data_IF_502354847518
#
_entry.id   IF_502354847518
#
_cell.length_a   1.000
_cell.length_b   1.000
_cell.length_c   1.000
_cell.angle_alpha   90.00
_cell.angle_beta   90.00
_cell.angle_gamma   90.00
#
_symmetry.space_group_name_H-M   'P 1'
#
loop_
_entity.id
_entity.type
_entity.pdbx_description
1 polymer ?
2 non-polymer ?
#
# COMPACT_ATOMS: atom_id res chain seq x y z
N UNK A 2 -4.31 28.49 18.56
CA UNK A 2 -4.31 27.00 18.46
C UNK A 2 -3.07 26.45 19.22
N UNK A 3 -3.25 25.28 19.83
CA UNK A 3 -2.16 24.57 20.50
C UNK A 3 -1.10 24.21 19.45
N UNK A 4 -1.58 23.80 18.29
CA UNK A 4 -0.76 23.47 17.14
C UNK A 4 -0.99 24.53 16.11
N UNK A 5 0.04 25.17 15.62
CA UNK A 5 -0.09 26.28 14.68
C UNK A 5 -0.72 25.89 13.34
N UNK A 6 -1.60 26.76 12.85
CA UNK A 6 -2.27 26.59 11.56
C UNK A 6 -1.70 27.57 10.54
N UNK A 7 -1.85 27.26 9.27
CA UNK A 7 -1.48 28.17 8.19
C UNK A 7 -2.62 28.30 7.20
N UNK A 8 -2.51 29.25 6.25
CA UNK A 8 -3.52 29.40 5.19
C UNK A 8 -3.59 28.18 4.27
N UNK A 9 -2.44 27.53 4.05
CA UNK A 9 -2.37 26.32 3.23
C UNK A 9 -1.55 25.20 3.89
N UNK A 10 -1.42 25.25 5.21
CA UNK A 10 -0.61 24.27 5.95
C UNK A 10 -0.97 24.24 7.44
N UNK A 11 -0.23 23.44 8.21
CA UNK A 11 -0.40 23.35 9.66
C UNK A 11 0.86 22.72 10.25
N UNK A 12 1.58 23.48 11.06
CA UNK A 12 2.80 22.99 11.74
C UNK A 12 2.50 22.63 13.19
N UNK A 13 2.65 21.34 13.57
CA UNK A 13 2.32 20.91 14.92
C UNK A 13 3.41 21.27 15.94
N UNK A 14 3.40 22.54 16.35
CA UNK A 14 4.39 23.07 17.29
C UNK A 14 3.99 24.48 17.73
N UNK A 15 4.31 24.81 18.99
CA UNK A 15 4.02 26.12 19.58
C UNK A 15 4.78 27.25 18.89
N UNK A 16 4.15 28.42 18.85
CA UNK A 16 4.76 29.61 18.24
C UNK A 16 4.55 30.81 19.15
N UNK A 17 4.78 30.63 20.45
CA UNK A 17 4.93 31.74 21.38
C UNK A 17 6.38 32.24 21.33
N UNK A 18 7.31 31.33 21.04
CA UNK A 18 8.72 31.67 20.81
C UNK A 18 8.92 32.44 19.49
N UNK A 19 8.11 32.15 18.48
CA UNK A 19 8.04 32.97 17.27
C UNK A 19 8.98 32.54 16.16
N UNK A 20 8.96 31.27 15.80
CA UNK A 20 9.86 30.69 14.78
C UNK A 20 9.16 30.09 13.55
N UNK A 21 7.86 29.87 13.64
CA UNK A 21 7.15 29.04 12.65
C UNK A 21 7.01 29.78 11.31
N UNK A 22 7.47 29.14 10.23
CA UNK A 22 7.20 29.59 8.86
C UNK A 22 6.57 28.48 8.03
N UNK A 23 6.09 28.84 6.83
CA UNK A 23 5.42 27.91 5.93
C UNK A 23 6.37 26.80 5.49
N UNK A 24 5.95 25.52 5.66
CA UNK A 24 6.73 24.37 5.18
C UNK A 24 7.06 24.41 3.68
N UNK A 25 6.27 25.14 2.89
CA UNK A 25 6.50 25.27 1.46
C UNK A 25 7.63 26.25 1.17
N UNK A 26 7.66 27.37 1.91
CA UNK A 26 8.64 28.43 1.70
C UNK A 26 9.92 28.26 2.53
N UNK A 27 9.77 27.83 3.78
CA UNK A 27 10.90 27.75 4.72
C UNK A 27 11.18 26.36 5.27
N UNK A 28 12.38 26.12 5.87
CA UNK A 28 12.69 24.84 6.55
C UNK A 28 11.94 24.63 7.88
N UNK A 29 12.24 23.51 8.55
CA UNK A 29 11.57 23.12 9.80
C UNK A 29 12.57 22.51 10.78
N UNK A 30 13.77 23.06 10.87
CA UNK A 30 14.84 22.50 11.73
C UNK A 30 14.74 22.91 13.21
N UNK A 31 13.64 23.52 13.62
CA UNK A 31 13.35 23.80 15.04
C UNK A 31 12.56 22.66 15.69
N UNK A 32 11.99 21.78 14.86
CA UNK A 32 11.25 20.62 15.35
C UNK A 32 12.20 19.49 15.76
N UNK A 33 13.43 19.48 15.25
CA UNK A 33 14.40 18.43 15.54
C UNK A 33 15.84 18.89 15.31
N UNK A 34 16.78 17.99 15.56
CA UNK A 34 18.21 18.24 15.39
C UNK A 34 18.57 18.53 13.92
N UNK A 35 19.75 19.13 13.67
CA UNK A 35 20.25 19.31 12.29
C UNK A 35 20.42 18.02 11.47
N UNK A 36 20.77 16.91 12.14
CA UNK A 36 20.93 15.62 11.42
C UNK A 36 19.74 14.67 11.63
N UNK A 37 18.64 15.17 12.17
CA UNK A 37 17.42 14.36 12.34
C UNK A 37 16.65 14.21 11.01
N UNK A 38 16.61 15.28 10.22
CA UNK A 38 15.99 15.22 8.88
C UNK A 38 16.84 14.38 7.90
N UNK A 39 18.12 14.19 8.21
CA UNK A 39 18.97 13.29 7.44
C UNK A 39 18.51 11.84 7.53
N UNK A 40 17.87 11.48 8.64
CA UNK A 40 17.27 10.14 8.78
C UNK A 40 16.29 9.89 7.68
N UNK A 41 15.31 10.78 7.54
CA UNK A 41 14.33 10.68 6.47
C UNK A 41 14.98 10.74 5.07
N UNK A 42 15.92 11.65 4.89
CA UNK A 42 16.65 11.76 3.62
C UNK A 42 17.42 10.50 3.24
N UNK A 43 18.00 9.84 4.24
CA UNK A 43 18.70 8.56 4.05
C UNK A 43 17.71 7.39 4.04
N UNK A 44 16.61 7.54 4.76
CA UNK A 44 15.55 6.53 4.80
C UNK A 44 14.86 6.37 3.46
N UNK A 45 14.46 7.48 2.83
CA UNK A 45 13.81 7.46 1.51
C UNK A 45 14.77 6.96 0.43
N UNK A 46 16.02 7.40 0.48
CA UNK A 46 17.05 6.98 -0.49
C UNK A 46 17.29 5.47 -0.42
N UNK A 47 17.48 4.96 0.79
CA UNK A 47 17.73 3.52 0.99
C UNK A 47 16.45 2.68 0.88
N UNK A 48 15.29 3.32 0.92
CA UNK A 48 14.02 2.65 0.63
C UNK A 48 13.75 2.58 -0.88
N UNK A 49 13.96 3.70 -1.57
CA UNK A 49 13.79 3.75 -3.02
C UNK A 49 14.79 2.81 -3.72
N UNK A 50 15.99 2.68 -3.14
CA UNK A 50 17.00 1.74 -3.66
C UNK A 50 16.55 0.28 -3.64
N UNK A 51 15.71 -0.07 -2.65
CA UNK A 51 15.14 -1.43 -2.56
C UNK A 51 13.67 -1.52 -2.97
N UNK A 52 13.03 -0.37 -3.21
CA UNK A 52 11.66 -0.31 -3.68
C UNK A 52 11.51 -0.50 -5.17
N UNK A 53 12.36 0.19 -5.94
CA UNK A 53 12.30 0.17 -7.41
C UNK A 53 12.69 -1.19 -8.00
N UNK A 54 13.87 -1.75 -7.63
CA UNK A 54 14.32 -2.98 -8.29
C UNK A 54 13.53 -4.24 -7.95
N UNK A 55 12.78 -4.22 -6.85
CA UNK A 55 11.90 -5.34 -6.47
C UNK A 55 10.55 -5.22 -7.17
N UNK A 56 10.00 -4.02 -7.20
CA UNK A 56 8.75 -3.78 -7.92
C UNK A 56 8.91 -3.90 -9.45
N UNK A 57 10.06 -3.47 -9.96
CA UNK A 57 10.38 -3.61 -11.40
C UNK A 57 10.68 -5.07 -11.75
N UNK A 58 11.28 -5.80 -10.80
CA UNK A 58 11.52 -7.24 -10.95
C UNK A 58 10.21 -8.03 -10.98
N UNK A 59 9.29 -7.66 -10.08
CA UNK A 59 7.97 -8.27 -10.05
C UNK A 59 7.21 -7.97 -11.33
N UNK A 60 7.37 -6.75 -11.84
CA UNK A 60 6.77 -6.33 -13.10
C UNK A 60 7.39 -7.06 -14.31
N UNK A 61 8.70 -7.27 -14.27
CA UNK A 61 9.44 -7.93 -15.37
C UNK A 61 9.12 -9.43 -15.43
N UNK A 62 8.97 -10.06 -14.27
CA UNK A 62 8.78 -11.51 -14.20
C UNK A 62 7.33 -11.94 -14.46
N UNK A 63 6.37 -11.30 -13.82
CA UNK A 63 4.96 -11.71 -13.88
C UNK A 63 4.38 -11.68 -15.30
N UNK A 64 4.73 -10.63 -16.06
CA UNK A 64 4.25 -10.46 -17.43
C UNK A 64 4.95 -11.42 -18.39
N UNK A 65 6.23 -11.71 -18.13
CA UNK A 65 7.03 -12.60 -18.98
C UNK A 65 6.72 -14.09 -18.75
N UNK A 66 6.09 -14.44 -17.63
CA UNK A 66 5.82 -15.83 -17.25
C UNK A 66 4.36 -16.23 -17.46
N UNK A 67 4.15 -17.48 -17.85
CA UNK A 67 2.93 -17.96 -18.51
C UNK A 67 1.84 -18.38 -17.54
N UNK A 68 2.21 -19.33 -16.68
CA UNK A 68 1.26 -19.96 -15.74
C UNK A 68 0.74 -18.96 -14.71
N UNK A 69 1.46 -17.84 -14.55
CA UNK A 69 1.04 -16.78 -13.64
C UNK A 69 0.02 -15.86 -14.32
N UNK A 70 -1.20 -16.35 -14.47
CA UNK A 70 -2.28 -15.58 -15.12
C UNK A 70 -3.64 -15.53 -14.38
N UNK A 71 -3.79 -16.26 -13.27
CA UNK A 71 -5.02 -16.22 -12.47
C UNK A 71 -5.12 -14.86 -11.76
N UNK A 72 -6.33 -14.47 -11.33
CA UNK A 72 -6.54 -13.23 -10.55
C UNK A 72 -5.52 -12.99 -9.44
N UNK A 73 -5.04 -14.06 -8.81
CA UNK A 73 -3.91 -14.01 -7.88
C UNK A 73 -2.79 -13.15 -8.41
N UNK A 74 -2.29 -13.50 -9.59
CA UNK A 74 -1.10 -12.86 -10.16
C UNK A 74 -1.40 -11.54 -10.87
N UNK A 75 -2.65 -11.32 -11.28
CA UNK A 75 -3.08 -10.04 -11.87
C UNK A 75 -3.17 -8.92 -10.84
N UNK A 76 -3.79 -9.20 -9.70
CA UNK A 76 -4.00 -8.22 -8.64
C UNK A 76 -2.67 -7.92 -7.94
N UNK A 77 -1.88 -8.96 -7.66
CA UNK A 77 -0.56 -8.77 -7.03
C UNK A 77 0.49 -8.19 -7.99
N UNK A 78 0.21 -8.24 -9.28
CA UNK A 78 0.96 -7.46 -10.27
C UNK A 78 0.46 -6.00 -10.26
N UNK A 79 -0.86 -5.82 -10.19
CA UNK A 79 -1.47 -4.49 -10.01
C UNK A 79 -0.92 -3.75 -8.79
N UNK A 80 -0.66 -4.50 -7.73
CA UNK A 80 -0.01 -3.94 -6.55
C UNK A 80 1.44 -3.58 -6.84
N UNK A 81 2.18 -4.48 -7.49
CA UNK A 81 3.57 -4.22 -7.88
C UNK A 81 3.69 -2.97 -8.76
N UNK A 82 2.70 -2.76 -9.62
CA UNK A 82 2.62 -1.54 -10.44
C UNK A 82 2.28 -0.34 -9.55
N UNK A 83 1.22 -0.48 -8.75
CA UNK A 83 0.80 0.59 -7.84
C UNK A 83 1.89 0.96 -6.83
N UNK A 84 2.70 -0.01 -6.45
CA UNK A 84 3.82 0.21 -5.55
C UNK A 84 5.00 0.91 -6.25
N UNK A 85 5.25 0.57 -7.52
CA UNK A 85 6.30 1.21 -8.30
C UNK A 85 5.97 2.68 -8.61
N UNK A 86 4.67 2.96 -8.80
CA UNK A 86 4.17 4.34 -8.89
C UNK A 86 4.63 5.23 -7.73
N UNK A 87 4.62 4.65 -6.53
CA UNK A 87 5.01 5.37 -5.31
C UNK A 87 6.52 5.59 -5.25
N UNK A 88 7.28 4.52 -5.47
CA UNK A 88 8.75 4.54 -5.32
C UNK A 88 9.37 5.57 -6.26
N UNK A 89 8.95 5.54 -7.52
CA UNK A 89 9.45 6.51 -8.49
C UNK A 89 8.74 7.86 -8.38
N UNK A 90 7.46 7.85 -8.06
CA UNK A 90 6.64 9.08 -7.96
C UNK A 90 6.66 9.79 -6.61
N UNK A 91 5.84 9.34 -5.69
CA UNK A 91 5.64 10.03 -4.40
C UNK A 91 6.79 9.97 -3.43
N UNK A 92 7.59 8.92 -3.53
CA UNK A 92 8.74 8.75 -2.63
C UNK A 92 9.92 9.64 -2.99
N UNK A 93 10.11 9.89 -4.28
CA UNK A 93 11.18 10.76 -4.74
C UNK A 93 10.97 12.23 -4.30
N UNK A 94 9.72 12.66 -4.21
CA UNK A 94 9.39 14.02 -3.73
C UNK A 94 9.75 14.18 -2.27
N UNK A 95 9.31 13.22 -1.46
CA UNK A 95 9.58 13.23 -0.03
C UNK A 95 11.04 12.89 0.32
N UNK A 96 11.76 12.23 -0.59
CA UNK A 96 13.21 12.08 -0.47
C UNK A 96 13.86 13.44 -0.63
N UNK A 97 13.54 14.12 -1.73
CA UNK A 97 14.09 15.44 -2.03
C UNK A 97 13.59 16.49 -1.04
N UNK A 98 12.38 16.30 -0.51
CA UNK A 98 11.83 17.16 0.53
C UNK A 98 12.57 16.96 1.85
N UNK A 99 12.79 15.71 2.24
CA UNK A 99 13.53 15.38 3.46
C UNK A 99 15.03 15.69 3.36
N UNK A 100 15.55 15.72 2.14
CA UNK A 100 16.92 16.12 1.89
C UNK A 100 17.17 17.58 2.27
N UNK A 101 16.19 18.43 1.99
CA UNK A 101 16.24 19.85 2.38
C UNK A 101 15.53 20.13 3.72
N UNK A 102 14.62 19.26 4.11
CA UNK A 102 13.86 19.41 5.36
C UNK A 102 12.51 20.12 5.18
N UNK A 103 12.16 20.43 3.93
CA UNK A 103 10.91 21.12 3.63
C UNK A 103 10.54 20.96 2.15
N UNK A 104 9.25 21.12 1.85
CA UNK A 104 8.75 20.95 0.48
C UNK A 104 9.28 22.03 -0.46
N UNK A 105 10.34 21.69 -1.16
CA UNK A 105 11.02 22.63 -2.06
C UNK A 105 10.24 22.91 -3.35
N UNK A 106 9.34 21.99 -3.71
CA UNK A 106 8.51 22.16 -4.89
C UNK A 106 7.24 22.98 -4.58
N UNK A 107 7.12 23.52 -3.37
CA UNK A 107 5.99 24.36 -2.98
C UNK A 107 4.82 23.53 -2.50
N UNK A 108 3.58 24.08 -2.58
CA UNK A 108 2.40 23.26 -2.26
C UNK A 108 2.09 22.16 -3.28
N UNK A 109 2.69 22.26 -4.46
CA UNK A 109 2.61 21.19 -5.47
C UNK A 109 3.39 19.95 -5.03
N UNK A 110 4.53 20.15 -4.36
CA UNK A 110 5.31 19.04 -3.83
C UNK A 110 4.62 18.29 -2.72
N UNK A 111 3.75 18.98 -1.98
CA UNK A 111 2.91 18.34 -0.96
C UNK A 111 1.93 17.36 -1.61
N UNK A 112 1.38 17.74 -2.76
CA UNK A 112 0.47 16.86 -3.49
C UNK A 112 1.19 15.60 -3.99
N UNK A 113 2.37 15.76 -4.60
CA UNK A 113 3.16 14.60 -5.07
C UNK A 113 3.39 13.55 -3.98
N UNK A 114 3.67 14.00 -2.76
CA UNK A 114 3.76 13.09 -1.61
C UNK A 114 2.37 12.58 -1.19
N UNK A 115 1.38 13.47 -1.18
CA UNK A 115 0.02 13.13 -0.75
C UNK A 115 -0.86 12.44 -1.78
N UNK A 116 -0.51 12.56 -3.06
CA UNK A 116 -1.31 11.99 -4.15
C UNK A 116 -0.93 10.54 -4.43
N UNK A 117 0.36 10.29 -4.70
CA UNK A 117 0.86 8.94 -4.96
C UNK A 117 0.70 8.00 -3.74
N UNK A 118 0.86 8.55 -2.53
CA UNK A 118 0.70 7.78 -1.30
C UNK A 118 -0.76 7.36 -1.09
N UNK A 119 -1.67 8.32 -1.21
CA UNK A 119 -3.11 8.07 -1.07
C UNK A 119 -3.63 7.18 -2.20
N UNK A 120 -3.07 7.34 -3.40
CA UNK A 120 -3.43 6.51 -4.54
C UNK A 120 -2.94 5.07 -4.35
N UNK A 121 -1.64 4.92 -4.12
CA UNK A 121 -1.03 3.60 -3.92
C UNK A 121 -1.48 2.90 -2.66
N UNK A 122 -1.79 3.69 -1.63
CA UNK A 122 -2.29 3.16 -0.36
C UNK A 122 -3.67 2.53 -0.47
N UNK A 123 -4.50 3.05 -1.38
CA UNK A 123 -5.85 2.52 -1.61
C UNK A 123 -5.86 1.33 -2.56
N UNK A 124 -4.96 1.32 -3.52
CA UNK A 124 -4.78 0.15 -4.40
C UNK A 124 -4.27 -1.05 -3.58
N UNK A 125 -3.45 -0.77 -2.56
CA UNK A 125 -3.06 -1.79 -1.59
C UNK A 125 -4.29 -2.34 -0.86
N UNK A 126 -5.21 -1.45 -0.48
CA UNK A 126 -6.43 -1.82 0.25
C UNK A 126 -7.45 -2.55 -0.62
N UNK A 127 -7.94 -1.86 -1.65
CA UNK A 127 -9.04 -2.40 -2.48
C UNK A 127 -8.66 -3.65 -3.26
N UNK A 128 -7.35 -3.91 -3.41
CA UNK A 128 -6.87 -5.19 -3.92
C UNK A 128 -7.28 -6.34 -3.01
N UNK A 129 -7.27 -6.09 -1.70
CA UNK A 129 -7.67 -7.08 -0.72
C UNK A 129 -9.18 -7.27 -0.67
N UNK A 130 -9.93 -6.24 -1.06
CA UNK A 130 -11.38 -6.36 -1.19
C UNK A 130 -11.74 -7.24 -2.40
N UNK A 131 -10.94 -7.16 -3.46
CA UNK A 131 -11.07 -8.05 -4.61
C UNK A 131 -10.66 -9.48 -4.24
N UNK A 132 -9.55 -9.59 -3.52
CA UNK A 132 -9.04 -10.90 -3.06
C UNK A 132 -9.88 -11.52 -1.94
N UNK A 133 -10.61 -10.71 -1.19
CA UNK A 133 -11.53 -11.21 -0.17
C UNK A 133 -12.72 -11.92 -0.82
N UNK A 134 -13.29 -11.29 -1.85
CA UNK A 134 -14.43 -11.84 -2.58
C UNK A 134 -14.02 -13.08 -3.40
N UNK A 135 -12.75 -13.17 -3.77
CA UNK A 135 -12.23 -14.35 -4.46
C UNK A 135 -12.28 -15.58 -3.57
N UNK A 136 -11.96 -15.42 -2.29
CA UNK A 136 -12.05 -16.53 -1.32
C UNK A 136 -13.50 -16.87 -1.02
N UNK A 137 -14.36 -15.85 -0.98
CA UNK A 137 -15.79 -16.01 -0.71
C UNK A 137 -16.49 -16.93 -1.71
N UNK A 138 -16.24 -16.73 -3.00
CA UNK A 138 -16.96 -17.46 -4.05
C UNK A 138 -16.37 -18.85 -4.27
N UNK A 139 -15.05 -18.98 -4.32
CA UNK A 139 -14.40 -20.26 -4.67
C UNK A 139 -14.36 -21.26 -3.52
N UNK A 140 -14.27 -20.76 -2.28
CA UNK A 140 -14.15 -21.62 -1.11
C UNK A 140 -15.50 -21.82 -0.42
N UNK A 141 -16.13 -20.72 0.00
CA UNK A 141 -17.39 -20.78 0.75
C UNK A 141 -18.55 -21.22 -0.14
N UNK A 142 -18.52 -20.79 -1.40
CA UNK A 142 -19.44 -21.26 -2.44
C UNK A 142 -20.93 -20.99 -2.13
N UNK A 143 -21.38 -19.75 -2.33
CA UNK A 143 -22.81 -19.50 -2.48
C UNK A 143 -23.30 -20.03 -3.84
N UNK A 144 -22.54 -19.69 -4.88
CA UNK A 144 -22.69 -20.22 -6.22
C UNK A 144 -21.49 -21.13 -6.49
N UNK A 145 -21.70 -22.43 -6.53
CA UNK A 145 -20.60 -23.39 -6.71
C UNK A 145 -20.03 -23.33 -8.11
N UNK A 146 -20.88 -23.09 -9.11
CA UNK A 146 -20.43 -22.95 -10.52
C UNK A 146 -19.56 -21.72 -10.81
N UNK A 147 -19.75 -20.65 -10.05
CA UNK A 147 -19.04 -19.40 -10.29
C UNK A 147 -17.60 -19.50 -9.78
N UNK A 148 -16.67 -18.92 -10.54
CA UNK A 148 -15.27 -18.85 -10.12
C UNK A 148 -14.59 -17.63 -10.76
N UNK A 149 -13.69 -17.00 -10.00
CA UNK A 149 -12.94 -15.84 -10.50
C UNK A 149 -11.96 -16.26 -11.61
N UNK A 150 -12.33 -15.96 -12.84
CA UNK A 150 -11.48 -16.25 -14.00
C UNK A 150 -10.61 -15.07 -14.36
N UNK A 151 -10.05 -15.10 -15.56
CA UNK A 151 -9.23 -14.01 -16.08
C UNK A 151 -10.02 -12.73 -16.32
N UNK A 152 -11.33 -12.84 -16.59
CA UNK A 152 -12.18 -11.67 -16.81
C UNK A 152 -12.34 -10.83 -15.55
N UNK A 153 -12.66 -11.47 -14.43
CA UNK A 153 -12.85 -10.79 -13.15
C UNK A 153 -11.53 -10.31 -12.53
N UNK A 154 -10.40 -10.81 -13.02
CA UNK A 154 -9.08 -10.34 -12.61
C UNK A 154 -8.84 -8.89 -13.04
N UNK A 155 -9.11 -8.60 -14.32
CA UNK A 155 -8.94 -7.25 -14.88
C UNK A 155 -10.00 -6.28 -14.37
N UNK A 156 -11.22 -6.77 -14.17
CA UNK A 156 -12.30 -5.95 -13.58
C UNK A 156 -12.03 -5.67 -12.11
N UNK A 157 -11.33 -6.59 -11.44
CA UNK A 157 -10.86 -6.37 -10.08
C UNK A 157 -9.76 -5.32 -10.00
N UNK A 158 -8.78 -5.41 -10.89
CA UNK A 158 -7.70 -4.43 -11.00
C UNK A 158 -8.26 -3.06 -11.37
N UNK A 159 -9.15 -3.03 -12.37
CA UNK A 159 -9.81 -1.78 -12.77
C UNK A 159 -10.64 -1.19 -11.62
N UNK A 160 -11.25 -2.06 -10.83
CA UNK A 160 -12.02 -1.63 -9.65
C UNK A 160 -11.16 -0.98 -8.56
N UNK A 161 -9.93 -1.47 -8.38
CA UNK A 161 -9.02 -0.91 -7.37
C UNK A 161 -8.57 0.51 -7.75
N UNK A 162 -8.26 0.72 -9.01
CA UNK A 162 -7.81 2.04 -9.49
C UNK A 162 -8.89 3.12 -9.45
N UNK A 163 -10.16 2.73 -9.58
CA UNK A 163 -11.28 3.66 -9.53
C UNK A 163 -11.52 4.20 -8.11
N UNK A 164 -11.36 3.34 -7.12
CA UNK A 164 -11.54 3.73 -5.72
C UNK A 164 -10.40 4.62 -5.22
N UNK A 165 -9.17 4.33 -5.65
CA UNK A 165 -8.00 5.12 -5.29
C UNK A 165 -8.05 6.55 -5.84
N UNK A 166 -8.43 6.68 -7.11
CA UNK A 166 -8.59 8.00 -7.76
C UNK A 166 -9.82 8.77 -7.26
N UNK A 167 -10.77 8.05 -6.66
CA UNK A 167 -11.92 8.68 -6.00
C UNK A 167 -11.60 9.14 -4.58
N UNK A 168 -10.38 8.87 -4.11
CA UNK A 168 -9.89 9.36 -2.82
C UNK A 168 -8.79 10.41 -2.97
N UNK A 169 -7.80 10.10 -3.80
CA UNK A 169 -6.63 10.96 -3.99
C UNK A 169 -6.93 12.23 -4.81
N UNK A 170 -7.71 12.10 -5.86
CA UNK A 170 -8.04 13.22 -6.75
C UNK A 170 -8.93 14.31 -6.13
N UNK A 171 -10.07 13.94 -5.50
CA UNK A 171 -11.02 14.96 -5.00
C UNK A 171 -10.45 16.12 -4.17
N UNK A 172 -9.43 15.85 -3.32
CA UNK A 172 -8.70 16.93 -2.64
C UNK A 172 -8.22 18.12 -3.50
N UNK A 173 -8.09 17.94 -4.82
CA UNK A 173 -7.47 18.94 -5.70
C UNK A 173 -8.42 19.81 -6.54
N UNK A 174 -9.67 20.00 -6.09
CA UNK A 174 -10.60 20.94 -6.77
C UNK A 174 -11.50 21.69 -5.80
N UNK A 175 -10.87 22.32 -4.79
CA UNK A 175 -11.57 23.07 -3.75
C UNK A 175 -12.06 22.28 -2.54
N UNK A 176 -11.77 20.97 -2.47
CA UNK A 176 -12.09 20.15 -1.29
C UNK A 176 -10.88 20.08 -0.36
N UNK A 177 -10.97 19.29 0.71
CA UNK A 177 -9.88 19.17 1.69
C UNK A 177 -8.51 18.97 1.07
N UNK A 178 -7.64 19.96 1.22
CA UNK A 178 -6.28 19.91 0.69
C UNK A 178 -5.37 19.01 1.51
N UNK A 179 -4.14 18.83 1.02
CA UNK A 179 -3.09 18.12 1.74
C UNK A 179 -2.28 19.11 2.55
N UNK A 180 -2.05 18.80 3.83
CA UNK A 180 -1.27 19.64 4.73
C UNK A 180 -0.13 18.85 5.36
N UNK A 181 1.09 19.44 5.39
CA UNK A 181 2.25 18.80 6.00
C UNK A 181 2.00 18.27 7.41
N UNK A 182 2.71 17.19 7.74
CA UNK A 182 2.44 16.42 8.94
C UNK A 182 3.66 16.23 9.80
N UNK A 183 3.54 16.54 11.09
CA UNK A 183 4.63 16.35 12.06
C UNK A 183 5.84 17.21 11.77
N UNK A 184 6.86 16.62 11.14
CA UNK A 184 8.06 17.35 10.72
C UNK A 184 7.91 18.00 9.35
N UNK A 185 6.72 17.89 8.77
CA UNK A 185 6.36 18.57 7.54
C UNK A 185 7.15 18.04 6.33
N UNK A 186 7.43 16.75 6.36
CA UNK A 186 8.06 16.05 5.24
C UNK A 186 7.04 15.13 4.56
N UNK A 187 6.23 14.44 5.35
CA UNK A 187 5.05 13.76 4.84
C UNK A 187 3.91 14.73 4.76
N UNK A 188 3.01 14.53 3.81
CA UNK A 188 1.95 15.49 3.53
C UNK A 188 0.63 14.78 3.30
N UNK A 189 -0.31 14.94 4.23
CA UNK A 189 -1.58 14.23 4.21
C UNK A 189 -2.77 15.11 4.38
N UNK A 190 -3.96 14.52 4.28
CA UNK A 190 -5.20 15.31 4.26
C UNK A 190 -5.33 16.10 5.53
N UNK A 191 -5.79 17.34 5.42
CA UNK A 191 -5.95 18.19 6.58
C UNK A 191 -7.13 17.73 7.43
N UNK A 192 -6.78 16.97 8.46
CA UNK A 192 -7.68 16.62 9.56
C UNK A 192 -7.18 17.33 10.81
N UNK A 193 -6.33 18.34 10.61
CA UNK A 193 -5.68 19.04 11.70
C UNK A 193 -6.53 20.22 12.15
N UNK A 194 -7.29 20.81 11.22
CA UNK A 194 -8.04 22.02 11.48
C UNK A 194 -9.45 21.93 10.93
N UNK A 195 -10.38 22.69 11.53
CA UNK A 195 -11.75 22.77 11.04
C UNK A 195 -11.84 23.86 9.99
N UNK A 196 -11.10 23.67 8.89
CA UNK A 196 -11.03 24.65 7.82
C UNK A 196 -12.28 24.53 6.97
N UNK A 197 -13.35 25.20 7.40
CA UNK A 197 -14.65 25.11 6.73
C UNK A 197 -14.71 25.90 5.43
N UNK A 198 -13.65 26.64 5.09
CA UNK A 198 -13.48 27.25 3.77
C UNK A 198 -13.39 26.21 2.65
N UNK A 199 -12.86 25.03 2.97
CA UNK A 199 -12.68 23.97 2.00
C UNK A 199 -13.22 22.61 2.47
N UNK A 200 -14.10 22.63 3.48
CA UNK A 200 -14.68 21.42 4.06
C UNK A 200 -13.64 20.46 4.60
N UNK A 201 -12.85 20.94 5.55
CA UNK A 201 -11.83 20.11 6.21
C UNK A 201 -12.38 19.34 7.40
N UNK A 202 -13.47 19.84 8.00
CA UNK A 202 -14.17 19.11 9.05
C UNK A 202 -15.20 18.13 8.47
N UNK A 203 -15.55 18.29 7.21
CA UNK A 203 -16.56 17.44 6.56
C UNK A 203 -15.95 16.31 5.70
N UNK A 204 -15.04 16.68 4.80
CA UNK A 204 -14.47 15.74 3.82
C UNK A 204 -13.63 14.62 4.45
N UNK A 205 -13.09 14.84 5.65
CA UNK A 205 -12.28 13.83 6.33
C UNK A 205 -13.14 12.60 6.70
N UNK A 206 -14.43 12.82 6.94
CA UNK A 206 -15.34 11.74 7.28
C UNK A 206 -15.63 10.86 6.04
N UNK A 207 -15.62 11.48 4.87
CA UNK A 207 -15.77 10.77 3.58
C UNK A 207 -14.78 9.62 3.38
N UNK A 208 -13.48 9.90 3.60
CA UNK A 208 -12.42 8.91 3.34
C UNK A 208 -12.34 7.81 4.41
N UNK A 209 -12.58 8.18 5.67
CA UNK A 209 -12.50 7.22 6.80
C UNK A 209 -13.67 6.22 6.82
N UNK A 210 -14.78 6.56 6.16
CA UNK A 210 -15.94 5.67 6.10
C UNK A 210 -15.99 4.90 4.76
N UNK A 211 -15.91 5.64 3.65
CA UNK A 211 -16.02 5.03 2.31
C UNK A 211 -14.76 4.30 1.90
N UNK A 212 -13.63 5.00 2.04
CA UNK A 212 -12.33 4.49 1.57
C UNK A 212 -11.49 3.85 2.67
N UNK A 213 -12.14 3.21 3.64
CA UNK A 213 -11.43 2.53 4.73
C UNK A 213 -12.26 1.49 5.49
N UNK A 214 -13.21 1.96 6.30
CA UNK A 214 -13.89 1.09 7.26
C UNK A 214 -14.78 0.04 6.61
N UNK A 215 -15.32 0.35 5.43
CA UNK A 215 -16.11 -0.62 4.67
C UNK A 215 -15.25 -1.81 4.21
N UNK A 216 -14.13 -1.55 3.50
CA UNK A 216 -13.18 -2.60 3.13
C UNK A 216 -12.81 -3.60 4.23
N UNK A 217 -12.44 -3.12 5.40
CA UNK A 217 -12.00 -4.02 6.48
C UNK A 217 -13.11 -4.90 7.04
N UNK A 218 -14.34 -4.41 6.99
CA UNK A 218 -15.50 -5.24 7.34
C UNK A 218 -15.71 -6.33 6.28
N UNK A 219 -15.49 -5.97 5.01
CA UNK A 219 -15.58 -6.92 3.90
C UNK A 219 -14.52 -8.02 4.01
N UNK A 220 -13.31 -7.66 4.45
CA UNK A 220 -12.23 -8.63 4.58
C UNK A 220 -12.39 -9.48 5.85
N UNK A 221 -12.85 -8.88 6.94
CA UNK A 221 -13.18 -9.63 8.17
C UNK A 221 -14.42 -10.50 7.98
N UNK A 222 -15.30 -10.14 7.04
CA UNK A 222 -16.50 -10.94 6.70
C UNK A 222 -16.15 -12.23 5.97
N UNK A 223 -15.27 -12.14 4.98
CA UNK A 223 -14.83 -13.32 4.23
C UNK A 223 -13.88 -14.18 5.08
N UNK A 224 -13.05 -13.53 5.87
CA UNK A 224 -12.22 -14.21 6.88
C UNK A 224 -13.09 -14.81 7.98
N UNK A 225 -14.19 -14.13 8.30
CA UNK A 225 -15.17 -14.59 9.29
C UNK A 225 -16.09 -15.70 8.82
N UNK A 226 -16.46 -15.68 7.54
CA UNK A 226 -17.29 -16.75 6.96
C UNK A 226 -16.47 -18.03 6.79
N UNK A 227 -15.14 -17.88 6.70
CA UNK A 227 -14.22 -19.01 6.74
C UNK A 227 -13.91 -19.42 8.20
N UNK A 228 -14.94 -19.45 9.03
CA UNK A 228 -14.89 -19.99 10.39
C UNK A 228 -15.07 -21.50 10.29
N UNK A 229 -15.92 -21.95 9.36
CA UNK A 229 -16.18 -23.38 9.13
C UNK A 229 -15.30 -23.97 8.03
N UNK A 230 -15.34 -23.38 6.85
CA UNK A 230 -14.80 -24.02 5.63
C UNK A 230 -13.29 -24.25 5.67
N UNK A 231 -12.52 -23.14 5.68
CA UNK A 231 -11.05 -23.20 5.66
C UNK A 231 -10.47 -22.39 6.81
N UNK A 232 -10.25 -23.07 7.93
CA UNK A 232 -9.56 -22.52 9.08
C UNK A 232 -8.06 -22.79 8.90
N UNK A 233 -7.29 -22.07 9.68
CA UNK A 233 -5.86 -22.16 9.64
C UNK A 233 -5.48 -23.61 9.85
N UNK A 234 -4.96 -24.24 8.81
CA UNK A 234 -4.55 -25.67 8.83
C UNK A 234 -3.56 -25.97 7.69
N UNK A 235 -3.03 -27.19 7.63
CA UNK A 235 -1.95 -27.55 6.68
C UNK A 235 -2.18 -28.91 6.01
N UNK A 236 -1.30 -29.29 5.09
CA UNK A 236 -1.42 -30.55 4.33
C UNK A 236 -0.08 -30.98 3.74
N UNK A 237 -0.01 -32.19 3.18
CA UNK A 237 1.25 -32.74 2.64
C UNK A 237 1.58 -32.21 1.23
N UNK A 238 2.52 -32.85 0.52
CA UNK A 238 3.04 -32.42 -0.78
C UNK A 238 2.01 -31.98 -1.83
N UNK A 239 0.88 -32.68 -1.94
CA UNK A 239 -0.14 -32.37 -2.96
C UNK A 239 -1.53 -32.89 -2.60
N UNK A 240 -2.56 -32.22 -3.11
CA UNK A 240 -3.95 -32.59 -2.92
C UNK A 240 -4.80 -32.21 -4.13
N UNK A 241 -5.76 -33.07 -4.49
CA UNK A 241 -6.57 -32.95 -5.71
C UNK A 241 -5.69 -32.80 -6.96
N UNK A 242 -4.69 -33.68 -7.07
CA UNK A 242 -3.69 -33.67 -8.14
C UNK A 242 -2.97 -32.32 -8.29
N UNK A 243 -2.33 -31.93 -7.17
CA UNK A 243 -1.53 -30.70 -7.06
C UNK A 243 -2.38 -29.43 -7.30
N UNK A 244 -3.61 -29.43 -6.81
CA UNK A 244 -4.54 -28.31 -6.99
C UNK A 244 -4.87 -27.61 -5.68
N UNK A 245 -5.47 -28.33 -4.75
CA UNK A 245 -5.94 -27.78 -3.48
C UNK A 245 -4.80 -27.36 -2.55
N UNK A 246 -3.67 -28.05 -2.64
CA UNK A 246 -2.47 -27.68 -1.88
C UNK A 246 -1.93 -26.34 -2.34
N UNK A 247 -1.82 -26.16 -3.65
CA UNK A 247 -1.38 -24.88 -4.24
C UNK A 247 -2.46 -23.80 -4.10
N UNK A 248 -3.74 -24.19 -4.12
CA UNK A 248 -4.86 -23.26 -3.96
C UNK A 248 -4.96 -22.74 -2.53
N UNK A 249 -4.79 -23.62 -1.56
CA UNK A 249 -4.84 -23.22 -0.14
C UNK A 249 -3.60 -22.44 0.29
N UNK A 250 -2.49 -22.69 -0.39
CA UNK A 250 -1.25 -21.93 -0.15
C UNK A 250 -1.39 -20.46 -0.56
N UNK A 251 -2.27 -20.21 -1.54
CA UNK A 251 -2.62 -18.84 -1.94
C UNK A 251 -3.59 -18.21 -0.94
N UNK A 252 -4.54 -19.00 -0.45
CA UNK A 252 -5.50 -18.55 0.55
C UNK A 252 -4.80 -17.96 1.77
N UNK A 253 -3.69 -18.59 2.17
CA UNK A 253 -2.81 -18.05 3.21
C UNK A 253 -2.37 -16.62 2.82
N UNK A 254 -1.74 -16.52 1.65
CA UNK A 254 -1.16 -15.27 1.17
C UNK A 254 -2.19 -14.16 0.91
N UNK A 255 -3.42 -14.55 0.56
CA UNK A 255 -4.49 -13.58 0.33
C UNK A 255 -4.89 -12.86 1.62
N UNK A 256 -5.11 -13.64 2.68
CA UNK A 256 -5.54 -13.09 3.98
C UNK A 256 -4.33 -12.89 4.92
N UNK A 257 -3.12 -13.06 4.42
CA UNK A 257 -1.90 -12.57 5.08
C UNK A 257 -1.61 -11.14 4.66
N UNK A 258 -1.97 -10.78 3.43
CA UNK A 258 -1.79 -9.41 2.93
C UNK A 258 -2.65 -8.38 3.69
N UNK A 259 -3.76 -8.83 4.28
CA UNK A 259 -4.56 -7.97 5.15
C UNK A 259 -3.91 -7.81 6.54
N UNK A 260 -3.22 -8.85 7.01
CA UNK A 260 -2.49 -8.79 8.28
C UNK A 260 -1.38 -7.74 8.21
N UNK A 261 -0.62 -7.78 7.12
CA UNK A 261 0.45 -6.81 6.88
C UNK A 261 -0.09 -5.40 6.64
N UNK A 262 -1.27 -5.32 6.03
CA UNK A 262 -1.95 -4.04 5.83
C UNK A 262 -2.30 -3.41 7.18
N UNK A 263 -2.87 -4.19 8.08
CA UNK A 263 -3.25 -3.68 9.41
C UNK A 263 -2.05 -3.22 10.25
N UNK A 264 -0.91 -3.89 10.08
CA UNK A 264 0.31 -3.50 10.80
C UNK A 264 0.87 -2.18 10.28
N UNK A 265 0.90 -2.01 8.96
CA UNK A 265 1.55 -0.85 8.33
C UNK A 265 0.60 0.27 7.94
N UNK A 266 -0.58 0.35 8.57
CA UNK A 266 -1.53 1.45 8.32
C UNK A 266 -2.28 1.95 9.54
N UNK A 267 -2.81 1.02 10.37
CA UNK A 267 -3.45 1.40 11.64
C UNK A 267 -2.66 2.42 12.49
N UNK A 268 -1.33 2.25 12.59
CA UNK A 268 -0.52 3.26 13.25
C UNK A 268 -0.68 4.68 12.69
N UNK A 269 -0.76 4.79 11.36
CA UNK A 269 -1.04 6.10 10.74
C UNK A 269 -2.50 6.49 10.93
N UNK A 270 -3.40 5.54 10.72
CA UNK A 270 -4.84 5.80 10.80
C UNK A 270 -5.26 6.20 12.21
N UNK A 271 -4.61 5.63 13.23
CA UNK A 271 -4.87 5.96 14.63
C UNK A 271 -4.44 7.36 15.01
N UNK A 272 -3.27 7.75 14.50
CA UNK A 272 -2.71 9.08 14.75
C UNK A 272 -3.38 10.14 13.90
N UNK A 273 -3.68 9.81 12.65
CA UNK A 273 -4.40 10.73 11.76
C UNK A 273 -5.81 11.04 12.28
N UNK A 274 -6.45 10.04 12.87
CA UNK A 274 -7.76 10.21 13.51
C UNK A 274 -7.63 10.98 14.81
N UNK A 275 -6.58 10.70 15.58
CA UNK A 275 -6.30 11.39 16.85
C UNK A 275 -6.23 12.90 16.69
N UNK A 276 -5.80 13.35 15.52
CA UNK A 276 -5.72 14.78 15.21
C UNK A 276 -7.02 15.37 14.67
N UNK A 277 -7.88 14.54 14.07
CA UNK A 277 -9.20 15.01 13.65
C UNK A 277 -10.08 15.27 14.83
N UNK A 278 -10.15 14.30 15.74
CA UNK A 278 -10.92 14.46 16.97
C UNK A 278 -10.41 15.62 17.80
N UNK A 279 -9.09 15.66 18.00
CA UNK A 279 -8.51 16.77 18.70
C UNK A 279 -8.07 17.65 17.54
N UNK A 280 -8.84 18.67 17.23
CA UNK A 280 -8.49 19.53 16.12
C UNK A 280 -7.60 20.62 16.67
N UNK A 281 -6.34 20.53 16.35
CA UNK A 281 -5.39 21.51 16.84
C UNK A 281 -5.17 21.46 18.33
N UNK A 282 -4.76 20.28 18.82
CA UNK A 282 -4.39 20.10 20.23
C UNK A 282 -2.87 20.12 20.40
N UNK A 283 -2.42 20.05 21.65
CA UNK A 283 -1.00 20.10 22.00
C UNK A 283 -0.30 18.76 21.73
N UNK A 284 0.22 18.60 20.51
CA UNK A 284 0.99 17.40 20.13
C UNK A 284 2.23 17.77 19.35
N UNK A 285 3.30 16.99 19.54
CA UNK A 285 4.62 17.26 18.97
C UNK A 285 4.78 16.85 17.53
N UNK A 286 5.99 17.06 16.97
CA UNK A 286 6.26 16.73 15.57
C UNK A 286 6.53 15.25 15.34
N UNK A 287 7.29 14.61 16.25
CA UNK A 287 7.69 13.21 16.15
C UNK A 287 6.48 12.30 16.30
N UNK A 288 5.53 12.71 17.14
CA UNK A 288 4.31 11.96 17.37
C UNK A 288 3.58 11.61 16.06
N UNK A 289 3.51 12.58 15.14
CA UNK A 289 2.80 12.41 13.87
C UNK A 289 3.68 11.88 12.74
N UNK A 290 4.93 12.35 12.69
CA UNK A 290 5.82 12.03 11.57
C UNK A 290 6.08 10.54 11.44
N UNK A 291 6.55 9.91 12.52
CA UNK A 291 6.86 8.47 12.51
C UNK A 291 5.75 7.67 11.82
N UNK A 292 4.49 7.81 12.27
CA UNK A 292 3.37 7.16 11.63
C UNK A 292 3.38 7.18 10.10
N UNK A 293 3.67 8.35 9.52
CA UNK A 293 3.64 8.53 8.08
C UNK A 293 4.75 7.74 7.37
N UNK A 294 5.99 7.98 7.77
CA UNK A 294 7.15 7.33 7.14
C UNK A 294 7.25 5.85 7.50
N UNK A 295 6.74 5.49 8.69
CA UNK A 295 6.54 4.08 9.05
C UNK A 295 5.61 3.43 8.04
N UNK A 296 4.48 4.09 7.78
CA UNK A 296 3.48 3.59 6.87
C UNK A 296 3.96 3.53 5.42
N UNK A 297 4.93 4.38 5.08
CA UNK A 297 5.54 4.37 3.73
C UNK A 297 6.53 3.22 3.55
N UNK A 298 6.16 2.02 3.97
CA UNK A 298 6.83 0.78 3.57
C UNK A 298 5.77 -0.14 2.91
N UNK A 299 4.73 0.48 2.36
CA UNK A 299 3.69 -0.24 1.64
C UNK A 299 4.08 -0.49 0.19
N UNK A 300 5.12 0.19 -0.28
CA UNK A 300 5.66 -0.01 -1.62
C UNK A 300 6.76 -1.09 -1.64
N UNK A 301 6.78 -1.96 -0.63
CA UNK A 301 7.74 -3.08 -0.58
C UNK A 301 7.17 -4.40 -0.06
N UNK A 302 6.25 -4.37 0.92
CA UNK A 302 5.73 -5.61 1.50
C UNK A 302 4.90 -6.47 0.53
N UNK A 303 4.07 -5.84 -0.32
CA UNK A 303 3.22 -6.58 -1.26
C UNK A 303 4.03 -7.46 -2.21
N UNK A 304 5.13 -6.92 -2.77
CA UNK A 304 6.12 -7.76 -3.45
C UNK A 304 6.73 -8.87 -2.56
N UNK A 305 7.15 -8.50 -1.35
CA UNK A 305 7.78 -9.46 -0.42
C UNK A 305 6.84 -10.61 -0.11
N UNK A 306 5.59 -10.31 0.19
CA UNK A 306 4.57 -11.35 0.44
C UNK A 306 4.33 -12.19 -0.81
N UNK A 307 4.22 -11.53 -1.96
CA UNK A 307 4.01 -12.20 -3.25
C UNK A 307 5.16 -13.17 -3.57
N UNK A 308 6.35 -12.89 -3.03
CA UNK A 308 7.52 -13.75 -3.18
C UNK A 308 7.63 -14.78 -2.06
N UNK A 309 7.72 -14.28 -0.83
CA UNK A 309 8.02 -15.11 0.37
C UNK A 309 7.23 -16.44 0.41
N UNK A 310 5.89 -16.39 0.44
CA UNK A 310 5.06 -17.58 0.64
C UNK A 310 4.82 -18.40 -0.64
N UNK A 311 4.35 -17.74 -1.70
CA UNK A 311 3.93 -18.41 -2.93
C UNK A 311 5.12 -19.01 -3.69
N UNK A 312 5.29 -20.33 -3.59
CA UNK A 312 6.38 -21.05 -4.26
C UNK A 312 6.18 -21.09 -5.77
N UNK A 313 4.94 -20.89 -6.23
CA UNK A 313 4.63 -20.73 -7.66
C UNK A 313 5.41 -19.56 -8.27
N UNK A 314 5.63 -18.51 -7.49
CA UNK A 314 6.36 -17.31 -7.92
C UNK A 314 7.86 -17.30 -7.55
N UNK A 315 8.25 -18.05 -6.52
CA UNK A 315 9.65 -18.10 -6.07
C UNK A 315 10.59 -18.60 -7.15
N UNK A 316 10.21 -19.72 -7.76
CA UNK A 316 11.01 -20.34 -8.82
C UNK A 316 10.96 -19.55 -10.15
N UNK A 317 9.94 -18.71 -10.33
CA UNK A 317 9.79 -17.90 -11.54
C UNK A 317 10.84 -16.79 -11.66
N UNK A 318 10.91 -15.92 -10.65
CA UNK A 318 11.79 -14.74 -10.71
C UNK A 318 13.29 -15.07 -10.71
N UNK A 319 13.64 -16.23 -10.17
CA UNK A 319 15.03 -16.69 -10.18
C UNK A 319 15.50 -17.07 -11.61
N UNK A 320 14.60 -17.64 -12.40
CA UNK A 320 14.93 -18.10 -13.76
C UNK A 320 15.23 -16.98 -14.75
N UNK A 321 14.63 -15.81 -14.52
CA UNK A 321 14.85 -14.63 -15.38
C UNK A 321 16.29 -14.11 -15.33
N UNK A 322 17.00 -14.36 -14.23
CA UNK A 322 18.37 -13.89 -14.05
C UNK A 322 19.38 -14.64 -14.92
N UNK A 323 19.30 -15.97 -14.88
CA UNK A 323 20.22 -16.83 -15.64
C UNK A 323 19.66 -17.34 -16.98
N UNK A 324 18.37 -17.69 -17.02
CA UNK A 324 17.72 -18.33 -18.18
C UNK A 324 18.31 -19.69 -18.54
N UNK A 325 17.86 -20.73 -17.83
CA UNK A 325 18.32 -22.12 -18.04
C UNK A 325 17.49 -22.92 -19.02
N UNK A 326 17.48 -24.25 -18.90
CA UNK A 326 16.73 -25.13 -19.82
C UNK A 326 15.90 -26.28 -19.20
N UNK A 327 15.79 -26.34 -17.86
CA UNK A 327 15.01 -27.40 -17.16
C UNK A 327 14.80 -27.10 -15.64
N UNK A 328 13.82 -27.76 -14.98
CA UNK A 328 13.49 -27.46 -13.57
C UNK A 328 14.32 -28.23 -12.55
N UNK A 329 14.31 -27.78 -11.28
CA UNK A 329 15.01 -28.42 -10.17
C UNK A 329 14.28 -29.66 -9.60
N UNK A 330 14.99 -30.43 -8.79
CA UNK A 330 14.47 -31.67 -8.22
C UNK A 330 13.43 -31.47 -7.13
N UNK A 331 13.67 -30.51 -6.24
CA UNK A 331 12.69 -30.26 -5.18
C UNK A 331 11.37 -29.75 -5.73
N UNK A 332 11.50 -28.84 -6.71
CA UNK A 332 10.38 -28.24 -7.48
C UNK A 332 9.28 -27.53 -6.65
N UNK A 333 8.10 -27.30 -7.20
CA UNK A 333 7.07 -26.61 -6.42
C UNK A 333 5.84 -27.47 -6.08
N UNK A 334 5.86 -28.68 -6.62
CA UNK A 334 4.84 -29.79 -6.63
C UNK A 334 3.81 -29.64 -7.76
N UNK A 335 3.80 -28.45 -8.38
CA UNK A 335 3.07 -28.10 -9.56
C UNK A 335 4.14 -27.38 -10.36
N UNK A 336 4.42 -27.88 -11.55
CA UNK A 336 5.67 -27.57 -12.24
C UNK A 336 6.07 -26.10 -12.17
N UNK A 337 7.34 -25.89 -11.87
CA UNK A 337 7.86 -24.54 -11.75
C UNK A 337 7.69 -23.75 -13.07
N UNK A 338 7.39 -22.46 -12.95
CA UNK A 338 7.18 -21.63 -14.15
C UNK A 338 8.44 -20.80 -14.50
N UNK A 339 8.91 -20.92 -15.74
CA UNK A 339 10.13 -20.20 -16.21
C UNK A 339 10.05 -19.61 -17.64
N UNK A 340 10.93 -18.67 -17.97
CA UNK A 340 10.89 -18.03 -19.30
C UNK A 340 11.07 -18.97 -20.53
N UNK A 341 12.09 -19.81 -20.53
CA UNK A 341 12.35 -20.72 -21.68
C UNK A 341 12.45 -22.16 -21.21
N UNK A 342 11.96 -22.41 -20.00
CA UNK A 342 12.03 -23.72 -19.34
C UNK A 342 10.62 -24.30 -19.20
N UNK A 343 10.47 -25.31 -18.34
CA UNK A 343 9.18 -25.94 -18.07
C UNK A 343 8.14 -25.03 -17.40
N UNK A 344 7.40 -24.27 -18.21
CA UNK A 344 6.21 -23.52 -17.75
C UNK A 344 4.95 -24.27 -18.11
N UNK A 345 4.92 -25.56 -17.79
CA UNK A 345 3.97 -26.49 -18.37
C UNK A 345 3.55 -27.59 -17.41
N UNK A 346 2.26 -27.88 -17.40
CA UNK A 346 1.75 -29.08 -16.72
C UNK A 346 0.50 -29.57 -17.46
N UNK A 347 0.53 -30.84 -17.86
CA UNK A 347 -0.57 -31.45 -18.62
C UNK A 347 -1.73 -31.72 -17.64
N UNK A 348 -2.94 -31.18 -17.94
CA UNK A 348 -3.98 -31.08 -16.90
C UNK A 348 -4.62 -32.43 -16.63
N UNK A 349 -4.80 -32.73 -15.34
CA UNK A 349 -5.28 -34.03 -14.87
C UNK A 349 -5.58 -33.94 -13.38
#
# INVERSE_FOLDING_TARGET
XMNGTEGPNFYVPFSNKTGVVRSPFEAPQYYLAEPWQFSMLAAYMFLLIMLGFPINFLTLYVTVQHKKLRTPLNYILLNLAVADLFMVFGGFTTTLYTSLHGYFVFGPTGCNLEGFFATLGGEIALWSLVVLAIERYVVVCKPMSNFRFGENHAIMGVAFTWVMALACAAPPLVGWSRYIPEGMQCSCGIDYYTPHEETNNESFVIYMFVVHFIIPLIVIFFCYGQLVFTVKEAAAQQQESATTQKAEKEVTRMVIIMVIAFLICWLPYAGVAFYIFTHQGSDFGPIFMTIPAFFAKTSAVYNPVIYIMMNKQFRNCMVTTLCCGKNPLGDDEASTTVSKTETSQVAPA
#
